data_IF_613987863685
#
_entry.id   IF_613987863685
#
_cell.length_a   1.000
_cell.length_b   1.000
_cell.length_c   1.000
_cell.angle_alpha   90.00
_cell.angle_beta   90.00
_cell.angle_gamma   90.00
#
_symmetry.space_group_name_H-M   'P 1'
#
loop_
_entity.id
_entity.type
_entity.pdbx_description
1 polymer ?
#
# COMPACT_ATOMS: atom_id res chain seq x y z
N UNK A 1 40.02 -5.65 -64.55
CA UNK A 1 40.68 -6.04 -62.98
C UNK A 1 39.96 -5.28 -61.86
N UNK A 2 38.90 -5.23 -61.40
CA UNK A 2 38.68 -3.86 -60.19
C UNK A 2 38.37 -4.42 -58.84
N UNK A 3 39.53 -3.69 -58.48
CA UNK A 3 39.71 -3.90 -56.47
C UNK A 3 38.61 -3.71 -55.75
N UNK A 4 38.13 -4.42 -55.49
CA UNK A 4 36.63 -3.57 -54.11
C UNK A 4 37.80 -3.79 -53.08
N UNK A 5 38.14 -2.64 -52.82
CA UNK A 5 38.64 -2.14 -51.48
C UNK A 5 37.76 -2.23 -50.35
N UNK A 6 37.56 -3.49 -49.55
CA UNK A 6 36.55 -3.45 -48.84
C UNK A 6 37.39 -2.89 -47.72
N UNK A 7 36.40 -1.49 -46.95
CA UNK A 7 37.19 -0.47 -46.47
C UNK A 7 36.46 -1.04 -44.98
N UNK A 8 37.02 -2.09 -44.27
CA UNK A 8 36.58 -2.76 -42.75
C UNK A 8 37.63 -1.38 -41.99
N UNK A 9 36.29 -0.19 -41.99
CA UNK A 9 36.24 0.39 -40.95
C UNK A 9 35.98 -0.62 -39.65
N UNK A 10 36.71 -0.13 -38.53
CA UNK A 10 36.64 -1.02 -37.18
C UNK A 10 35.93 -0.70 -36.31
N UNK A 11 34.28 -0.73 -36.65
CA UNK A 11 33.38 -0.15 -35.97
C UNK A 11 32.81 -1.60 -35.26
N UNK A 12 32.57 -2.00 -34.13
CA UNK A 12 32.20 -2.72 -33.38
C UNK A 12 30.39 -3.00 -33.56
N UNK A 13 30.05 -2.13 -34.14
CA UNK A 13 28.46 -1.53 -34.19
C UNK A 13 28.20 -1.61 -35.53
N UNK A 14 26.94 -1.81 -35.39
CA UNK A 14 26.28 -1.93 -37.10
C UNK A 14 25.04 -0.70 -36.81
N UNK A 15 25.43 0.36 -37.63
CA UNK A 15 24.13 1.79 -38.04
C UNK A 15 22.88 0.58 -38.34
N UNK A 16 22.05 0.96 -37.12
CA UNK A 16 20.38 0.58 -37.34
C UNK A 16 19.92 1.39 -38.65
N UNK A 17 18.93 1.16 -39.32
CA UNK A 17 18.25 1.67 -40.44
C UNK A 17 16.71 1.89 -40.00
N UNK A 18 16.55 3.28 -39.84
CA UNK A 18 15.22 3.86 -39.08
C UNK A 18 14.54 3.98 -39.91
N UNK A 19 14.82 4.26 -41.02
CA UNK A 19 13.15 4.02 -42.04
C UNK A 19 12.19 3.19 -42.00
N UNK A 20 13.30 1.44 -41.78
CA UNK A 20 11.74 0.80 -40.76
C UNK A 20 10.85 0.90 -39.95
N UNK A 21 11.22 2.19 -39.53
CA UNK A 21 10.13 2.52 -38.35
C UNK A 21 9.24 3.24 -39.17
N UNK A 22 8.82 3.39 -40.05
CA UNK A 22 7.38 3.90 -40.88
C UNK A 22 6.83 2.57 -41.74
N UNK A 23 7.55 2.32 -41.68
CA UNK A 23 6.63 0.53 -42.47
C UNK A 23 5.90 0.38 -41.49
N UNK A 24 4.42 -0.24 -42.58
CA UNK A 24 3.09 -0.84 -42.28
C UNK A 24 3.41 -1.67 -41.40
N UNK A 25 3.06 -2.26 -40.22
CA UNK A 25 2.82 -3.64 -39.56
C UNK A 25 1.17 -4.35 -39.13
N UNK A 26 0.64 -5.42 -39.38
CA UNK A 26 -0.36 -5.41 -38.79
C UNK A 26 0.33 -6.33 -37.80
N UNK A 27 -0.10 -5.90 -36.22
CA UNK A 27 -0.12 -6.68 -34.94
C UNK A 27 -0.97 -6.07 -34.18
N UNK A 28 -1.42 -6.96 -33.11
CA UNK A 28 -2.84 -6.52 -32.19
C UNK A 28 -1.95 -5.86 -31.21
N UNK A 29 -2.53 -5.35 -30.08
CA UNK A 29 -2.03 -4.74 -29.02
C UNK A 29 -1.29 -6.01 -28.04
N UNK A 30 -2.10 -7.08 -28.36
CA UNK A 30 -1.83 -8.53 -27.50
C UNK A 30 -0.56 -9.37 -27.62
N UNK A 31 0.03 -9.06 -29.26
CA UNK A 31 0.92 -9.24 -29.61
C UNK A 31 2.44 -8.59 -29.21
N UNK A 32 2.13 -7.37 -28.72
CA UNK A 32 3.26 -6.19 -28.58
C UNK A 32 3.73 -6.20 -27.06
N UNK A 33 2.99 -7.47 -26.41
CA UNK A 33 2.95 -7.63 -24.95
C UNK A 33 3.58 -9.14 -24.57
N UNK A 34 4.95 -8.94 -24.23
CA UNK A 34 5.89 -10.28 -23.95
C UNK A 34 4.68 -11.01 -23.39
N UNK A 35 4.78 -12.03 -23.25
CA UNK A 35 3.96 -13.33 -22.46
C UNK A 35 4.68 -13.38 -21.20
N UNK A 36 5.94 -13.44 -20.85
CA UNK A 36 6.36 -13.00 -19.39
C UNK A 36 6.41 -11.87 -18.92
N UNK A 37 5.53 -10.91 -19.66
CA UNK A 37 5.68 -9.44 -18.93
C UNK A 37 4.56 -10.01 -17.78
N UNK A 38 4.97 -9.05 -16.45
CA UNK A 38 4.29 -8.81 -14.96
C UNK A 38 3.39 -8.53 -15.12
N UNK A 39 2.63 -7.91 -15.81
CA UNK A 39 0.86 -7.37 -16.05
C UNK A 39 0.04 -8.51 -16.65
N UNK A 40 1.04 -9.84 -17.13
CA UNK A 40 0.35 -10.50 -17.71
C UNK A 40 0.05 -11.24 -16.96
N UNK A 41 1.21 -11.94 -15.96
CA UNK A 41 0.89 -12.32 -14.81
C UNK A 41 0.12 -12.47 -13.92
N UNK A 42 0.15 -10.94 -13.66
CA UNK A 42 -0.40 -10.50 -12.72
C UNK A 42 -1.95 -10.43 -13.13
N UNK A 43 -2.67 -10.50 -13.97
CA UNK A 43 -3.94 -10.37 -14.90
C UNK A 43 -4.41 -11.90 -15.03
N UNK A 44 -3.35 -12.64 -14.89
CA UNK A 44 -3.88 -14.19 -15.09
C UNK A 44 -3.65 -14.77 -13.74
N UNK A 45 -3.51 -14.14 -12.82
CA UNK A 45 -3.64 -14.53 -10.97
C UNK A 45 -4.74 -13.63 -10.33
N UNK A 46 -4.85 -12.21 -10.97
CA UNK A 46 -5.91 -11.10 -10.05
C UNK A 46 -7.24 -11.44 -11.00
N UNK A 47 -8.46 -11.90 -10.83
CA UNK A 47 -9.63 -11.20 -11.90
C UNK A 47 -10.15 -10.40 -10.62
N UNK A 48 -9.91 -9.42 -11.66
CA UNK A 48 -10.45 -8.11 -10.89
C UNK A 48 -11.99 -7.51 -11.60
N UNK A 49 -12.60 -8.68 -11.89
CA UNK A 49 -14.28 -8.36 -11.84
C UNK A 49 -15.02 -8.32 -10.79
N UNK A 50 -14.43 -8.70 -9.44
CA UNK A 50 -15.14 -8.58 -8.30
C UNK A 50 -15.18 -7.12 -7.68
N UNK A 51 -14.43 -6.25 -8.72
CA UNK A 51 -14.55 -4.88 -8.24
C UNK A 51 -15.68 -4.28 -8.85
N UNK A 52 -16.35 -4.78 -9.56
CA UNK A 52 -17.40 -4.13 -10.43
C UNK A 52 -18.97 -4.29 -9.11
N UNK A 53 -19.04 -5.60 -8.44
CA UNK A 53 -20.15 -5.81 -7.54
C UNK A 53 -19.61 -5.21 -6.56
N UNK A 54 -18.24 -4.54 -6.11
CA UNK A 54 -18.22 -3.38 -4.84
C UNK A 54 -18.32 -2.11 -4.99
N UNK A 55 -18.31 -1.97 -6.25
CA UNK A 55 -18.90 -0.50 -6.63
C UNK A 55 -19.87 -0.13 -7.28
N UNK A 56 -20.96 -1.22 -7.90
CA UNK A 56 -22.28 -1.07 -8.63
C UNK A 56 -23.37 0.01 -7.71
N UNK A 57 -23.43 0.02 -6.34
CA UNK A 57 -24.08 0.99 -5.51
C UNK A 57 -23.56 2.04 -5.80
N UNK A 58 -22.41 2.64 -6.38
CA UNK A 58 -21.57 3.82 -6.38
C UNK A 58 -21.88 4.66 -7.63
N UNK A 59 -22.36 4.21 -8.74
CA UNK A 59 -22.70 4.44 -10.13
C UNK A 59 -24.14 4.38 -9.80
N UNK A 60 -24.24 5.39 -11.01
CA UNK A 60 -26.00 5.86 -10.97
C UNK A 60 -26.50 4.57 -11.88
N UNK A 61 -28.20 4.29 -11.15
CA UNK A 61 -28.42 3.61 -12.18
C UNK A 61 -29.32 3.80 -13.74
N UNK A 62 -29.32 5.30 -14.08
CA UNK A 62 -30.20 5.99 -14.98
C UNK A 62 -29.81 5.78 -16.22
N UNK A 63 -29.92 5.97 -17.42
CA UNK A 63 -29.63 6.08 -18.55
C UNK A 63 -29.78 7.65 -18.96
N UNK A 64 -29.48 8.84 -18.06
CA UNK A 64 -29.37 10.07 -18.04
C UNK A 64 -27.85 10.65 -17.59
N UNK A 65 -27.03 11.02 -18.55
CA UNK A 65 -26.17 10.77 -18.70
C UNK A 65 -24.85 10.28 -19.34
N UNK A 66 -23.77 10.95 -19.21
CA UNK A 66 -22.63 10.57 -20.15
C UNK A 66 -21.99 9.39 -19.02
N UNK A 67 -21.52 8.28 -19.97
CA UNK A 67 -20.77 7.21 -19.18
C UNK A 67 -20.01 7.00 -18.35
N UNK A 68 -20.21 6.47 -17.54
CA UNK A 68 -18.80 7.03 -16.61
C UNK A 68 -17.34 5.95 -16.70
N UNK A 69 -16.14 5.97 -16.57
CA UNK A 69 -15.03 5.43 -17.04
C UNK A 69 -15.42 4.33 -16.30
N UNK A 70 -15.02 3.54 -16.76
CA UNK A 70 -14.81 1.65 -16.19
C UNK A 70 -14.06 1.47 -15.15
N UNK A 71 -15.32 0.98 -13.86
CA UNK A 71 -14.16 0.89 -12.40
C UNK A 71 -12.94 0.32 -12.16
N UNK A 72 -12.85 -1.02 -13.21
CA UNK A 72 -11.65 -2.04 -13.17
C UNK A 72 -10.71 -1.21 -14.02
N UNK A 73 -10.84 -0.19 -14.57
CA UNK A 73 -9.63 0.72 -15.89
C UNK A 73 -9.06 1.17 -14.73
N UNK A 74 -10.12 2.09 -14.08
CA UNK A 74 -9.38 3.00 -13.05
C UNK A 74 -8.82 2.56 -11.71
N UNK A 75 -9.50 1.44 -11.08
CA UNK A 75 -8.12 0.77 -10.06
C UNK A 75 -7.14 -0.05 -10.87
N UNK A 76 -7.12 -0.51 -11.95
CA UNK A 76 -6.15 -1.19 -12.73
C UNK A 76 -4.66 0.46 -13.02
N UNK A 77 -5.09 1.17 -13.38
CA UNK A 77 -4.31 2.34 -13.52
C UNK A 77 -3.52 3.41 -12.04
N UNK A 78 -4.11 3.10 -11.40
CA UNK A 78 -3.72 3.20 -9.63
C UNK A 78 -2.84 2.19 -9.32
N UNK A 79 -3.24 0.80 -9.54
CA UNK A 79 -2.27 -0.42 -9.75
C UNK A 79 -0.88 -0.08 -10.49
N UNK A 80 -1.16 0.41 -11.49
CA UNK A 80 0.31 0.62 -12.66
C UNK A 80 1.14 1.70 -11.85
N UNK A 81 0.25 2.77 -11.25
CA UNK A 81 1.30 3.52 -10.40
C UNK A 81 2.02 3.35 -9.27
N UNK A 82 1.36 2.57 -8.58
CA UNK A 82 1.95 1.90 -7.18
C UNK A 82 3.06 0.68 -7.55
N UNK A 83 2.74 -0.26 -8.42
CA UNK A 83 3.71 -1.45 -8.68
C UNK A 83 4.96 -0.78 -9.28
N UNK A 84 4.70 0.09 -10.21
CA UNK A 84 5.88 0.95 -10.79
C UNK A 84 6.72 1.81 -10.24
N UNK A 85 6.29 2.20 -9.24
CA UNK A 85 6.31 3.11 -8.15
C UNK A 85 6.80 4.52 -9.03
N UNK A 86 5.40 4.85 -9.80
CA UNK A 86 5.09 6.36 -10.55
C UNK A 86 5.16 6.78 -9.51
N UNK A 87 5.68 8.35 -9.87
CA UNK A 87 5.35 9.66 -8.69
C UNK A 87 4.17 10.09 -8.70
N UNK A 88 3.53 10.41 -9.47
CA UNK A 88 2.46 10.72 -9.63
C UNK A 88 1.55 10.85 -10.78
N UNK A 89 0.11 10.70 -10.03
CA UNK A 89 -1.15 10.27 -11.86
C UNK A 89 -0.81 11.26 -12.87
N UNK A 90 -0.41 11.99 -12.80
CA UNK A 90 -0.15 12.67 -13.95
C UNK A 90 0.91 12.36 -14.75
N UNK A 91 1.88 11.99 -14.61
CA UNK A 91 2.88 11.23 -15.03
C UNK A 91 2.62 9.45 -14.98
N UNK A 92 1.73 8.98 -14.52
CA UNK A 92 1.42 7.62 -14.72
C UNK A 92 0.69 7.85 -16.25
N UNK A 93 -0.59 8.77 -16.29
CA UNK A 93 -1.32 8.72 -17.35
C UNK A 93 -0.41 9.26 -18.71
N UNK A 94 0.64 9.80 -18.47
CA UNK A 94 1.99 10.00 -19.81
C UNK A 94 1.91 8.59 -20.22
N UNK A 95 2.69 8.27 -19.04
CA UNK A 95 2.92 7.08 -19.30
C UNK A 95 2.36 5.65 -20.09
N UNK A 96 0.91 5.50 -19.37
CA UNK A 96 -0.17 4.81 -20.22
C UNK A 96 0.05 4.79 -21.50
N UNK A 97 -0.25 6.29 -21.65
CA UNK A 97 -0.01 6.99 -23.26
C UNK A 97 0.74 6.40 -24.66
N UNK A 98 1.92 5.83 -24.13
CA UNK A 98 3.23 5.73 -24.91
C UNK A 98 3.41 4.12 -24.42
N UNK A 99 3.21 3.31 -23.30
CA UNK A 99 3.42 2.03 -22.99
C UNK A 99 1.96 0.93 -23.85
N UNK A 100 2.32 0.70 -24.53
CA UNK A 100 1.58 -0.82 -24.84
C UNK A 100 0.97 -1.73 -23.41
N UNK A 101 2.41 -2.26 -23.40
CA UNK A 101 1.54 -2.92 -22.31
C UNK A 101 0.86 -2.61 -21.04
N UNK A 102 0.90 -1.03 -20.53
CA UNK A 102 -0.06 -0.52 -20.02
C UNK A 102 -1.39 -0.17 -20.33
N UNK A 103 -1.45 0.07 -21.91
CA UNK A 103 -2.34 0.03 -21.90
C UNK A 103 -3.76 -1.34 -22.65
N UNK A 104 -2.50 -2.20 -22.51
CA UNK A 104 -3.18 -3.78 -22.97
C UNK A 104 -4.14 -4.09 -21.60
N UNK A 105 -2.87 -4.18 -20.51
CA UNK A 105 -3.18 -3.91 -19.20
C UNK A 105 -4.69 -4.07 -18.10
N UNK A 106 -4.82 -2.22 -18.76
CA UNK A 106 -5.53 -1.36 -18.43
C UNK A 106 -7.03 -1.58 -19.41
N UNK A 107 -7.25 -2.59 -20.24
CA UNK A 107 -8.17 -2.82 -21.13
C UNK A 107 -8.23 -2.03 -22.41
N UNK A 108 -7.75 -0.67 -22.49
CA UNK A 108 -7.87 -0.01 -23.21
C UNK A 108 -7.01 -0.06 -24.68
N UNK A 109 -7.72 0.85 -25.96
CA UNK A 109 -7.12 0.26 -27.32
C UNK A 109 -5.90 0.95 -27.98
N UNK A 110 -5.19 0.35 -28.87
CA UNK A 110 -3.59 1.38 -28.99
C UNK A 110 -3.86 2.81 -28.95
N UNK A 111 -5.34 3.59 -29.68
CA UNK A 111 -5.30 4.96 -29.60
C UNK A 111 -6.39 5.27 -29.04
N UNK A 112 -6.89 4.58 -28.12
CA UNK A 112 -8.12 5.31 -27.51
C UNK A 112 -7.48 5.82 -26.45
N UNK A 113 -8.28 7.35 -26.44
CA UNK A 113 -7.93 8.51 -25.02
C UNK A 113 -7.81 8.15 -23.84
N UNK A 114 -6.76 8.07 -23.18
CA UNK A 114 -6.64 7.74 -21.78
C UNK A 114 -7.32 9.01 -20.79
N UNK A 115 -8.21 8.67 -19.86
CA UNK A 115 -8.83 9.51 -18.78
C UNK A 115 -7.82 10.90 -18.39
N UNK A 116 -8.09 11.88 -18.18
CA UNK A 116 -7.55 12.96 -17.53
C UNK A 116 -6.71 13.02 -16.04
N UNK A 117 -5.52 12.76 -15.61
CA UNK A 117 -5.52 12.51 -14.34
C UNK A 117 -6.55 13.33 -13.05
N UNK A 118 -6.99 14.82 -13.46
CA UNK A 118 -8.06 15.37 -12.64
C UNK A 118 -9.21 14.47 -12.31
N UNK A 119 -9.41 13.35 -13.00
CA UNK A 119 -10.69 12.50 -13.18
C UNK A 119 -10.92 11.44 -11.89
N UNK A 120 -9.25 11.18 -11.26
CA UNK A 120 -9.33 10.49 -10.84
C UNK A 120 -9.64 10.86 -9.26
N UNK A 121 -9.22 11.97 -8.90
CA UNK A 121 -9.37 13.24 -7.78
C UNK A 121 -11.05 13.61 -7.59
N UNK A 122 -11.40 13.64 -8.72
CA UNK A 122 -12.93 13.95 -8.90
C UNK A 122 -14.06 12.43 -8.48
N UNK A 123 -13.71 11.32 -8.86
CA UNK A 123 -14.36 10.30 -8.81
C UNK A 123 -13.98 9.78 -7.21
N UNK A 124 -12.49 10.23 -6.92
CA UNK A 124 -12.22 9.80 -5.25
C UNK A 124 -12.99 10.83 -4.45
N UNK A 125 -12.86 11.71 -4.92
CA UNK A 125 -14.11 12.85 -3.74
C UNK A 125 -15.78 12.46 -4.10
N UNK A 126 -16.44 12.21 -4.98
CA UNK A 126 -16.95 12.14 -5.49
C UNK A 126 -18.11 10.99 -4.84
N UNK A 127 -17.08 9.75 -4.73
CA UNK A 127 -17.57 8.08 -4.72
C UNK A 127 -17.23 7.58 -3.61
N UNK A 128 -15.73 7.60 -3.81
CA UNK A 128 -14.94 6.19 -2.39
C UNK A 128 -14.35 7.18 -1.52
N UNK A 129 -14.33 8.12 -1.63
CA UNK A 129 -13.99 9.27 0.00
C UNK A 129 -14.44 8.86 1.04
N UNK A 130 -15.97 8.08 1.18
CA UNK A 130 -16.32 8.51 2.15
C UNK A 130 -17.36 6.61 2.37
N UNK A 131 -16.14 5.69 1.64
CA UNK A 131 -16.78 4.47 1.61
C UNK A 131 -15.26 3.25 1.97
N UNK A 132 -15.84 2.19 2.13
CA UNK A 132 -14.59 1.25 3.12
C UNK A 132 -14.49 0.59 1.42
N UNK A 133 -14.46 0.96 -0.05
CA UNK A 133 -14.01 0.05 -1.08
C UNK A 133 -12.38 -0.83 -1.18
N UNK A 134 -11.76 0.78 -0.84
CA UNK A 134 -10.24 0.53 -1.13
C UNK A 134 -9.85 -0.65 0.04
N UNK A 135 -10.27 -0.66 0.98
CA UNK A 135 -10.03 -1.86 2.38
C UNK A 135 -10.80 -3.04 1.94
N UNK A 136 -12.00 -3.44 1.09
CA UNK A 136 -12.26 -4.34 0.83
C UNK A 136 -11.60 -4.69 -0.94
N UNK A 137 -11.01 -4.12 -1.83
CA UNK A 137 -10.64 -4.41 -2.55
C UNK A 137 -9.16 -5.21 -1.83
N UNK A 138 -8.19 -4.53 -0.89
CA UNK A 138 -7.30 -4.94 -0.24
C UNK A 138 -7.33 -6.31 0.25
N UNK A 139 -8.11 -6.07 0.91
CA UNK A 139 -8.83 -7.75 1.72
C UNK A 139 -9.32 -8.86 0.67
N UNK A 140 -9.53 -8.28 0.02
CA UNK A 140 -10.09 -9.85 -1.41
C UNK A 140 -8.31 -9.93 -1.74
N UNK A 141 -7.91 -9.36 -2.49
CA UNK A 141 -6.46 -9.24 -2.79
C UNK A 141 -5.69 -10.41 -1.47
N UNK A 142 -5.23 -9.70 -0.99
CA UNK A 142 -4.84 -10.46 0.77
C UNK A 142 -4.82 -11.47 0.97
N UNK A 143 -6.77 -11.82 0.71
CA UNK A 143 -7.34 -13.37 1.10
C UNK A 143 -6.81 -14.23 0.06
N UNK A 144 -7.03 -13.68 -1.63
CA UNK A 144 -5.64 -14.41 -2.69
C UNK A 144 -4.78 -14.89 -2.21
N UNK A 145 -3.94 -14.11 -1.74
CA UNK A 145 -2.89 -14.23 -1.65
C UNK A 145 -2.44 -15.52 -0.73
N UNK A 146 -2.91 -15.22 0.45
CA UNK A 146 -3.19 -16.48 1.84
C UNK A 146 -3.64 -17.86 1.06
N UNK A 147 -4.40 -17.70 0.44
CA UNK A 147 -4.72 -19.15 -0.37
C UNK A 147 -4.18 -19.70 -0.97
N UNK A 148 -3.32 -18.85 -1.73
CA UNK A 148 -2.45 -19.79 -2.69
C UNK A 148 -1.27 -19.54 -2.10
N UNK A 149 -1.04 -19.27 -0.79
CA UNK A 149 0.38 -19.34 0.25
C UNK A 149 1.68 -18.44 -0.50
N UNK A 150 1.04 -17.75 -0.46
CA UNK A 150 2.18 -16.36 -0.99
C UNK A 150 2.30 -15.84 0.41
N UNK A 151 1.29 -15.40 1.34
CA UNK A 151 1.48 -15.31 2.64
C UNK A 151 1.29 -15.91 3.77
N UNK A 152 1.98 -16.02 4.93
CA UNK A 152 1.91 -16.51 6.25
C UNK A 152 1.24 -15.84 6.93
N UNK A 153 0.18 -16.32 7.64
CA UNK A 153 -0.15 -15.28 7.98
C UNK A 153 -0.35 -16.50 9.70
N UNK A 154 0.45 -17.28 9.68
CA UNK A 154 0.60 -17.73 11.14
C UNK A 154 1.64 -17.13 12.27
N UNK A 155 2.36 -16.05 11.76
CA UNK A 155 2.52 -14.81 12.79
C UNK A 155 2.48 -13.53 12.02
N UNK A 156 2.07 -12.62 12.64
CA UNK A 156 1.76 -10.95 12.39
C UNK A 156 2.83 -9.88 13.49
N UNK A 157 3.72 -8.96 12.68
CA UNK A 157 4.39 -8.46 13.73
C UNK A 157 3.80 -7.22 13.64
N UNK A 158 3.32 -6.32 14.41
CA UNK A 158 3.00 -5.03 14.60
C UNK A 158 4.03 -4.12 15.12
N UNK A 159 4.48 -3.35 14.61
CA UNK A 159 4.95 -2.06 15.39
C UNK A 159 4.58 -0.47 14.87
N UNK A 160 4.92 -0.25 15.88
CA UNK A 160 4.41 1.79 16.11
C UNK A 160 5.72 2.59 15.85
N UNK A 161 5.35 3.20 15.23
CA UNK A 161 6.28 4.53 14.78
C UNK A 161 5.69 5.79 15.40
N UNK A 162 6.18 6.32 16.38
CA UNK A 162 6.38 7.98 16.79
C UNK A 162 6.73 9.21 15.52
N UNK A 163 5.69 9.99 15.81
CA UNK A 163 5.30 11.18 14.63
C UNK A 163 5.44 12.44 15.56
N UNK A 164 6.77 13.19 15.03
CA UNK A 164 7.08 14.37 16.28
C UNK A 164 5.60 15.42 15.88
N UNK A 165 5.32 15.74 17.02
CA UNK A 165 3.91 16.63 17.06
C UNK A 165 4.40 17.98 16.76
N UNK A 166 3.70 18.98 16.12
CA UNK A 166 3.91 20.02 16.66
C UNK A 166 3.42 20.97 17.26
N UNK A 167 3.86 20.95 18.67
CA UNK A 167 3.43 21.06 19.63
C UNK A 167 4.73 21.82 20.33
N UNK A 168 4.52 22.78 21.27
CA UNK A 168 5.33 23.62 22.43
C UNK A 168 5.62 22.95 23.01
N UNK A 169 7.48 21.72 23.34
CA UNK A 169 7.84 21.35 24.50
C UNK A 169 7.96 22.00 25.66
N UNK A 170 8.09 23.39 25.94
CA UNK A 170 7.81 24.51 27.16
C UNK A 170 6.33 24.56 27.25
N UNK A 171 5.15 24.17 26.51
CA UNK A 171 3.82 24.74 26.98
C UNK A 171 3.38 23.01 27.20
N UNK A 172 3.51 22.58 29.01
CA UNK A 172 3.48 21.35 28.88
C UNK A 172 2.68 21.60 30.21
N UNK A 173 1.51 20.55 30.77
CA UNK A 173 1.21 20.38 31.95
C UNK A 173 0.94 19.16 32.61
N UNK A 174 1.33 18.85 34.07
CA UNK A 174 0.99 17.91 34.28
C UNK A 174 -0.24 16.87 35.07
N UNK A 175 -1.01 16.17 34.19
CA UNK A 175 -2.53 15.74 34.07
C UNK A 175 -2.33 14.11 35.01
N UNK A 176 -2.81 13.48 35.82
CA UNK A 176 -3.16 12.81 36.79
C UNK A 176 -4.40 11.78 35.77
N UNK A 177 -3.52 11.07 35.58
CA UNK A 177 -4.56 9.91 34.27
C UNK A 177 -4.20 8.89 35.03
N UNK A 178 -5.44 8.07 35.50
CA UNK A 178 -6.06 6.74 35.56
C UNK A 178 -5.03 6.03 34.77
N UNK A 179 -4.01 4.92 35.73
CA UNK A 179 -3.73 3.75 34.32
C UNK A 179 -4.55 2.77 33.65
N UNK A 180 -4.95 2.92 32.90
CA UNK A 180 -5.63 1.19 32.12
C UNK A 180 -5.16 0.72 32.42
N UNK A 181 -5.85 -0.36 33.74
CA UNK A 181 -5.03 -1.77 33.70
C UNK A 181 -6.01 -2.73 32.79
N UNK A 182 -5.22 -2.91 31.86
CA UNK A 182 -5.45 -3.73 30.46
C UNK A 182 -6.38 -4.77 31.36
N UNK A 183 -7.30 -5.60 30.91
CA UNK A 183 -8.24 -6.61 31.09
C UNK A 183 -7.53 -7.68 31.20
N UNK A 184 -6.38 -7.82 29.90
CA UNK A 184 -5.64 -8.91 29.91
C UNK A 184 -4.50 -9.16 30.98
N UNK A 185 -4.26 -8.17 31.44
CA UNK A 185 -2.95 -8.07 32.64
C UNK A 185 -3.43 -8.63 33.38
N UNK A 186 -4.94 -8.92 34.11
CA UNK A 186 -5.22 -8.99 35.24
C UNK A 186 -5.78 -10.83 34.38
N UNK A 187 -5.79 -11.41 33.63
CA UNK A 187 -5.81 -12.67 32.44
C UNK A 187 -4.54 -13.15 33.08
N UNK A 188 -3.39 -12.74 32.12
CA UNK A 188 -1.98 -13.25 32.32
C UNK A 188 -1.28 -13.26 33.86
N UNK A 189 -2.09 -12.18 34.56
CA UNK A 189 -1.39 -12.81 35.78
C UNK A 189 -2.17 -13.61 36.70
N UNK A 190 -3.22 -13.86 36.52
CA UNK A 190 -4.03 -15.68 36.52
C UNK A 190 -3.22 -16.35 35.82
N UNK A 191 -3.16 -16.59 34.57
CA UNK A 191 -2.41 -18.01 33.73
C UNK A 191 -0.93 -18.34 34.85
N UNK A 192 0.02 -17.09 34.87
CA UNK A 192 0.64 -17.38 35.58
C UNK A 192 0.96 -17.55 36.72
N UNK A 193 0.00 -17.68 37.75
CA UNK A 193 -0.36 -18.32 39.11
C UNK A 193 -0.55 -19.37 39.02
N UNK A 194 -1.45 -19.71 37.72
CA UNK A 194 -1.92 -21.14 37.62
C UNK A 194 -0.50 -21.93 37.18
N UNK A 195 0.10 -21.71 36.31
CA UNK A 195 1.53 -22.52 35.75
C UNK A 195 2.38 -22.32 37.01
N UNK A 196 2.69 -21.49 38.03
CA UNK A 196 3.63 -21.51 39.00
C UNK A 196 2.43 -22.56 40.24
N UNK A 197 2.00 -22.78 40.12
CA UNK A 197 0.93 -23.36 41.01
C UNK A 197 0.81 -25.19 40.96
N UNK A 198 0.94 -25.10 39.31
CA UNK A 198 0.78 -26.71 38.80
C UNK A 198 2.42 -27.36 39.11
N UNK A 199 3.32 -26.22 39.18
CA UNK A 199 4.99 -26.54 39.17
C UNK A 199 5.74 -26.74 40.93
N UNK A 200 4.34 -26.39 41.74
CA UNK A 200 4.59 -26.49 43.57
C UNK A 200 5.47 -25.29 43.58
N UNK A 201 5.05 -24.10 42.80
CA UNK A 201 5.90 -22.63 43.28
C UNK A 201 4.50 -21.90 43.64
N UNK A 202 5.54 -21.01 44.98
CA UNK A 202 4.28 -20.39 45.82
C UNK A 202 3.82 -18.93 44.13
N UNK A 203 2.80 -18.03 44.34
CA UNK A 203 2.22 -17.11 43.54
C UNK A 203 3.38 -15.54 43.91
N UNK A 204 3.60 -15.07 42.70
CA UNK A 204 4.22 -13.90 42.89
C UNK A 204 3.21 -13.18 43.69
N UNK A 205 4.64 -12.64 44.77
CA UNK A 205 3.90 -11.34 45.23
C UNK A 205 3.87 -10.24 44.72
N UNK A 206 3.07 -10.06 44.94
CA UNK A 206 2.75 -8.58 44.10
C UNK A 206 2.48 -7.35 45.13
N UNK A 207 3.57 -7.13 45.36
CA UNK A 207 3.90 -5.65 46.24
C UNK A 207 2.22 -4.63 45.86
N UNK A 208 1.15 -4.12 46.91
CA UNK A 208 0.23 -3.72 46.63
C UNK A 208 -0.06 -2.29 46.33
N UNK A 209 1.48 -1.71 45.35
CA UNK A 209 1.53 -0.30 44.94
C UNK A 209 0.73 -0.27 43.86
N UNK A 210 -0.65 -0.67 43.87
CA UNK A 210 -1.53 -0.41 42.83
C UNK A 210 -2.30 1.26 43.11
N UNK A 211 -0.95 2.08 42.68
CA UNK A 211 -1.40 3.73 42.07
C UNK A 211 -2.10 3.83 41.25
N UNK A 212 -3.36 3.78 41.25
CA UNK A 212 -4.59 3.56 40.25
C UNK A 212 -4.01 5.07 39.15
N UNK A 213 -3.35 6.20 39.30
CA UNK A 213 -2.80 7.13 39.12
C UNK A 213 -1.45 7.05 38.68
N UNK A 214 -1.11 7.96 37.58
CA UNK A 214 0.20 8.03 37.05
C UNK A 214 0.28 9.70 36.49
N UNK A 215 1.22 10.53 36.60
CA UNK A 215 1.12 11.95 36.39
C UNK A 215 1.69 11.93 34.85
N UNK A 216 0.82 12.26 34.12
CA UNK A 216 1.30 12.35 32.80
C UNK A 216 1.74 13.91 31.92
N UNK A 217 2.69 14.04 31.48
CA UNK A 217 2.75 15.04 30.92
C UNK A 217 2.05 15.50 29.58
N UNK A 218 1.56 16.37 29.41
CA UNK A 218 0.57 17.13 28.01
C UNK A 218 0.66 17.77 27.60
N UNK A 219 0.91 18.23 26.55
CA UNK A 219 1.09 19.72 26.07
C UNK A 219 -0.29 19.93 25.96
N UNK A 220 -0.23 21.55 26.03
CA UNK A 220 -1.43 22.29 25.47
C UNK A 220 -1.73 22.83 24.75
N UNK A 221 -0.86 22.80 23.86
CA UNK A 221 -1.14 23.08 22.60
C UNK A 221 -1.55 21.98 21.41
N UNK A 222 -1.56 21.03 21.80
CA UNK A 222 -1.59 19.37 21.41
C UNK A 222 -1.89 18.76 22.08
N UNK A 223 -3.50 18.31 22.97
CA UNK A 223 -3.71 17.81 23.78
C UNK A 223 -3.20 15.69 23.64
N UNK A 224 -3.16 15.62 22.04
CA UNK A 224 -3.31 14.21 21.77
C UNK A 224 -1.89 13.58 21.86
N UNK A 225 -0.98 15.00 21.95
CA UNK A 225 0.57 14.12 21.73
C UNK A 225 0.94 14.24 23.11
N UNK A 226 2.05 13.14 23.72
CA UNK A 226 2.44 12.59 24.71
C UNK A 226 3.99 12.67 24.73
N UNK A 227 4.93 12.86 25.43
CA UNK A 227 6.50 12.97 25.92
C UNK A 227 7.14 10.92 25.43
N UNK A 228 7.67 11.41 24.63
CA UNK A 228 8.06 11.03 23.81
C UNK A 228 9.93 10.63 23.99
N UNK A 229 10.81 9.78 24.88
CA UNK A 229 12.21 9.69 24.72
C UNK A 229 12.98 8.62 24.62
N UNK A 230 13.60 9.41 23.27
CA UNK A 230 14.41 8.35 22.14
C UNK A 230 15.88 8.74 23.03
N UNK A 231 16.79 7.65 23.43
CA UNK A 231 17.89 7.45 24.53
C UNK A 231 18.01 8.14 25.60
N UNK A 232 18.99 8.77 26.26
CA UNK A 232 18.79 9.29 27.18
C UNK A 232 18.84 11.06 27.29
N UNK A 233 18.89 11.61 26.10
CA UNK A 233 18.88 12.87 25.67
C UNK A 233 17.92 13.35 25.17
N UNK A 234 17.30 12.75 24.43
CA UNK A 234 16.18 13.39 23.06
C UNK A 234 14.72 13.53 23.87
N UNK A 235 14.42 13.91 24.29
CA UNK A 235 12.99 14.38 24.62
C UNK A 235 12.22 15.28 23.56
N UNK A 236 10.60 14.64 23.07
CA UNK A 236 10.08 15.26 22.04
C UNK A 236 8.72 14.94 22.62
N UNK A 237 7.66 15.78 21.87
CA UNK A 237 6.58 15.55 21.62
C UNK A 237 6.09 15.01 20.38
N UNK A 238 5.23 13.72 20.64
CA UNK A 238 5.18 13.12 19.33
C UNK A 238 4.04 12.21 19.90
N UNK A 239 3.41 11.69 18.87
CA UNK A 239 1.55 10.81 18.46
C UNK A 239 2.80 9.79 17.84
N UNK A 240 2.11 9.03 19.22
CA UNK A 240 1.90 7.61 18.56
C UNK A 240 0.97 6.99 17.40
N UNK A 241 1.42 6.32 16.42
CA UNK A 241 1.31 5.41 15.51
C UNK A 241 0.78 4.04 15.28
N UNK A 242 0.14 3.47 15.88
CA UNK A 242 0.15 1.91 15.31
C UNK A 242 -0.54 2.05 14.37
N UNK A 243 0.11 1.55 13.68
CA UNK A 243 0.03 0.34 12.24
C UNK A 243 0.98 0.19 11.35
N UNK A 244 2.26 -0.49 11.49
CA UNK A 244 2.93 -1.26 10.57
C UNK A 244 2.55 -2.76 10.93
N UNK A 245 1.98 -3.49 10.13
CA UNK A 245 1.40 -5.21 10.45
C UNK A 245 2.76 -5.28 9.06
N UNK A 246 3.79 -6.02 9.75
CA UNK A 246 4.62 -6.81 9.01
C UNK A 246 4.22 -8.39 8.87
N UNK A 247 4.09 -9.03 7.74
CA UNK A 247 3.61 -9.84 7.14
C UNK A 247 4.56 -10.70 6.77
N UNK A 248 4.65 -11.99 7.27
CA UNK A 248 6.15 -12.92 6.50
C UNK A 248 5.56 -13.43 5.42
N UNK A 249 6.08 -12.99 4.22
CA UNK A 249 6.66 -13.29 2.58
C UNK A 249 7.30 -14.48 2.69
N UNK A 250 6.90 -15.51 2.47
CA UNK A 250 7.95 -16.74 1.81
C UNK A 250 9.37 -16.85 2.01
N UNK A 251 10.13 -15.79 1.98
CA UNK A 251 11.36 -15.26 2.20
C UNK A 251 11.79 -14.03 2.56
N UNK A 252 11.04 -13.03 3.10
CA UNK A 252 11.54 -11.84 3.04
C UNK A 252 10.28 -11.07 3.92
N UNK A 253 10.74 -9.92 4.74
CA UNK A 253 9.51 -9.03 5.37
C UNK A 253 9.17 -8.17 4.22
N UNK A 254 8.07 -7.80 4.57
CA UNK A 254 7.42 -6.79 3.81
C UNK A 254 6.39 -5.79 4.38
N UNK A 255 6.46 -4.66 4.76
CA UNK A 255 5.71 -3.65 5.11
C UNK A 255 4.51 -3.39 4.94
N UNK A 256 3.35 -3.84 5.45
CA UNK A 256 1.58 -3.16 5.24
C UNK A 256 1.87 -2.30 6.08
N UNK A 257 1.44 -1.00 5.73
CA UNK A 257 0.54 -0.08 6.31
C UNK A 257 -1.17 -0.14 6.19
N UNK A 258 -1.34 -0.40 7.84
CA UNK A 258 -3.08 0.02 7.66
C UNK A 258 -2.65 1.35 7.90
N UNK A 259 -4.20 2.01 7.87
CA UNK A 259 -3.98 3.46 8.38
C UNK A 259 -5.15 3.45 9.64
#
# INVERSE_FOLDING_TARGET
>A
MVKYYYDWGVFMYKKKNRAKQHQMQFITLDDLVPADHILRLIDDAIDFSFIYDEVEGLYASGRDGRPGIDPVSLFKIIFIQYLFGIRSMRQTIKEIEVNTAYRWFIGYELLEPIPHFSTFSKNYTRRFKDTDIFEKIFQHILQDAVNNGFVDASAVFIDGTHIKASANKHKTQKVTVTKPIPQYKSELDQEIDNDRSQKGKKPFDRDGNNDKTIKRTVSTTDPDSGMFVKGEHERQLAIYMTARCFMRYSRSWRCLSLR
#
